data_IF_150177460626
#
_entry.id   IF_150177460626
#
_cell.length_a   1.000
_cell.length_b   1.000
_cell.length_c   1.000
_cell.angle_alpha   90.00
_cell.angle_beta   90.00
_cell.angle_gamma   90.00
#
_symmetry.space_group_name_H-M   'P 1'
#
loop_
_entity.id
_entity.type
_entity.pdbx_description
1 polymer ?
#
# COMPACT_ATOMS: atom_id res chain seq x y z
N UNK A 1 9.16 1.35 23.65
CA UNK A 1 8.53 2.59 22.83
C UNK A 1 8.13 1.92 21.70
N UNK A 2 6.67 2.04 21.26
CA UNK A 2 6.55 1.70 19.84
C UNK A 2 5.40 2.52 19.20
N UNK A 3 5.07 3.61 19.80
CA UNK A 3 4.06 4.34 19.20
C UNK A 3 4.42 4.77 17.58
N UNK A 4 5.93 4.88 16.94
CA UNK A 4 6.05 5.17 16.07
C UNK A 4 5.85 4.13 14.82
N UNK A 5 6.53 2.97 15.05
CA UNK A 5 5.88 2.20 13.97
C UNK A 5 4.81 1.87 13.77
N UNK A 6 3.89 1.71 14.91
CA UNK A 6 2.23 1.50 14.78
C UNK A 6 1.67 2.82 13.81
N UNK A 7 2.04 3.91 14.29
CA UNK A 7 1.88 4.84 13.38
C UNK A 7 1.87 4.77 11.56
N UNK A 8 3.28 4.04 11.31
CA UNK A 8 3.45 4.01 10.11
C UNK A 8 2.72 3.21 9.48
N UNK A 9 2.75 1.82 10.15
CA UNK A 9 1.35 0.24 9.88
C UNK A 9 0.04 1.43 9.31
N UNK A 10 -0.51 1.74 10.05
CA UNK A 10 -1.60 2.19 10.30
C UNK A 10 -2.07 3.04 8.99
N UNK A 11 -0.77 3.82 8.64
CA UNK A 11 -0.77 4.93 7.06
C UNK A 11 -0.88 3.69 6.12
N UNK A 12 -0.01 3.09 6.03
CA UNK A 12 0.46 2.07 5.37
C UNK A 12 -1.37 1.70 4.90
N UNK A 13 -2.00 0.78 6.11
CA UNK A 13 -3.01 0.10 6.07
C UNK A 13 -4.25 0.85 5.30
N UNK A 14 -4.08 1.94 5.81
CA UNK A 14 -4.91 2.71 5.16
C UNK A 14 -4.91 3.20 3.90
N UNK A 15 -3.54 3.59 3.30
CA UNK A 15 -3.72 3.54 1.86
C UNK A 15 -3.66 2.39 1.14
N UNK A 16 -3.71 1.31 1.24
CA UNK A 16 -3.88 -0.05 0.72
C UNK A 16 -5.42 -0.37 0.91
N UNK A 17 -6.05 0.11 2.02
CA UNK A 17 -7.63 0.37 1.90
C UNK A 17 -8.16 0.87 0.89
N UNK A 18 -8.02 1.86 0.85
CA UNK A 18 -8.41 2.13 -0.47
C UNK A 18 -8.39 1.76 -1.54
N UNK A 19 -7.37 0.83 -2.28
CA UNK A 19 -7.31 -0.28 -3.30
C UNK A 19 -8.12 -0.92 -3.19
N UNK A 20 -8.33 -1.72 -1.85
CA UNK A 20 -9.80 -2.50 -1.84
C UNK A 20 -10.95 -2.59 -2.13
N UNK A 21 -11.12 -0.95 -1.29
CA UNK A 21 -12.64 -0.44 -1.59
C UNK A 21 -13.52 0.03 -2.98
N UNK A 22 -11.95 0.60 -3.63
CA UNK A 22 -12.02 0.81 -4.82
C UNK A 22 -11.70 -0.45 -5.94
N UNK A 23 -11.95 -1.33 -5.62
CA UNK A 23 -11.42 -2.70 -6.46
C UNK A 23 -10.04 -2.70 -7.40
N UNK A 24 -9.46 -1.96 -6.98
CA UNK A 24 -7.87 -1.44 -7.82
C UNK A 24 -6.82 -2.76 -7.64
N UNK A 25 -6.82 -3.72 -7.33
CA UNK A 25 -6.23 -4.95 -7.10
C UNK A 25 -5.74 -5.82 -8.52
N UNK A 26 -5.83 -5.22 -9.76
CA UNK A 26 -5.19 -5.73 -10.95
C UNK A 26 -5.21 -4.82 -11.76
N UNK A 27 -4.22 -5.34 -12.67
CA UNK A 27 -3.89 -4.61 -13.83
C UNK A 27 -5.25 -3.97 -14.47
N UNK A 28 -6.49 -4.72 -14.67
CA UNK A 28 -7.33 -4.08 -15.66
C UNK A 28 -7.97 -3.14 -14.82
N UNK A 29 -8.16 -3.25 -13.35
CA UNK A 29 -8.75 -2.76 -12.48
C UNK A 29 -8.00 -1.54 -12.18
N UNK A 30 -6.77 -1.21 -12.28
CA UNK A 30 -5.79 -0.34 -12.08
C UNK A 30 -6.86 1.38 -12.05
N UNK A 31 -6.37 1.94 -11.42
CA UNK A 31 -6.72 3.54 -10.90
C UNK A 31 -6.07 4.49 -11.02
N UNK A 32 -6.30 5.77 -11.77
CA UNK A 32 -5.76 6.69 -11.34
C UNK A 32 -5.40 7.61 -9.58
N UNK A 33 -4.27 8.22 -9.89
CA UNK A 33 -4.12 8.54 -8.31
C UNK A 33 -5.18 9.48 -7.73
N UNK A 34 -6.08 10.41 -8.99
CA UNK A 34 -6.86 11.02 -8.16
C UNK A 34 -8.28 10.20 -7.91
N UNK A 35 -8.38 9.09 -8.78
CA UNK A 35 -9.40 8.05 -8.80
C UNK A 35 -9.55 7.44 -7.05
N UNK A 36 -8.57 6.90 -6.73
CA UNK A 36 -7.89 6.74 -5.02
C UNK A 36 -7.73 7.36 -3.97
N UNK A 37 -8.07 8.17 -4.44
CA UNK A 37 -8.30 9.70 -2.99
C UNK A 37 -7.04 9.51 -1.97
N UNK A 38 -5.78 9.35 -2.56
CA UNK A 38 -5.22 9.03 -1.13
C UNK A 38 -4.89 9.98 -0.65
N UNK A 39 -4.44 10.17 0.37
CA UNK A 39 -4.26 11.43 1.69
C UNK A 39 -2.59 11.40 1.98
N UNK A 40 -2.09 10.01 2.15
CA UNK A 40 -0.81 10.20 2.02
C UNK A 40 -0.13 9.91 1.25
N UNK A 41 0.57 11.01 0.26
CA UNK A 41 1.69 10.99 -0.77
C UNK A 41 2.76 9.93 -0.36
N UNK A 42 3.18 10.61 0.92
CA UNK A 42 4.76 9.77 1.21
C UNK A 42 4.35 8.26 1.69
N UNK A 43 3.63 8.22 1.90
CA UNK A 43 3.48 6.43 2.43
C UNK A 43 3.09 5.74 0.69
N UNK A 44 2.43 6.18 0.04
CA UNK A 44 2.11 5.94 -1.32
C UNK A 44 3.09 5.65 -2.21
N UNK A 45 4.40 6.64 -2.32
CA UNK A 45 5.18 6.52 -3.23
C UNK A 45 6.27 5.48 -2.18
N UNK A 46 6.36 5.18 -1.20
CA UNK A 46 7.30 4.15 -0.17
C UNK A 46 6.24 2.62 -1.14
N UNK A 47 5.15 2.90 -0.78
CA UNK A 47 4.60 1.08 -1.21
C UNK A 47 4.56 1.13 -2.26
N UNK A 48 4.73 2.05 -3.45
CA UNK A 48 5.16 1.89 -5.16
C UNK A 48 6.92 1.80 -4.43
N UNK A 49 8.17 2.26 -3.86
CA UNK A 49 8.84 1.87 -4.35
C UNK A 49 9.27 0.43 -3.42
N UNK A 50 8.87 -0.23 -2.64
CA UNK A 50 8.85 -1.52 -2.48
C UNK A 50 7.89 -2.72 -3.31
N UNK A 51 7.97 -2.18 -4.42
CA UNK A 51 6.66 -2.90 -5.41
C UNK A 51 4.90 -3.47 -4.44
N UNK A 52 4.57 -3.20 -3.53
CA UNK A 52 3.27 -3.43 -2.95
C UNK A 52 2.21 -2.90 -3.97
N UNK A 53 2.43 -1.46 -4.44
CA UNK A 53 1.32 -0.65 -5.54
C UNK A 53 2.73 -0.84 -6.31
N UNK A 54 1.87 -1.10 -7.48
CA UNK A 54 2.64 -1.09 -8.92
C UNK A 54 1.77 0.36 -10.00
N UNK A 55 2.77 0.84 -10.67
CA UNK A 55 2.17 1.53 -11.70
C UNK A 55 1.93 0.92 -12.99
N UNK A 56 1.32 1.24 -13.56
CA UNK A 56 0.98 0.58 -14.97
C UNK A 56 0.39 1.62 -15.99
N UNK A 57 1.49 2.47 -16.29
CA UNK A 57 0.92 3.99 -17.40
C UNK A 57 1.11 4.76 -16.23
N UNK A 58 -0.52 5.68 -16.30
CA UNK A 58 -0.81 6.27 -15.52
C UNK A 58 -1.87 5.91 -14.15
N UNK A 59 -2.16 4.26 -14.02
CA UNK A 59 -2.86 4.13 -13.09
C UNK A 59 -1.92 3.08 -12.36
N UNK A 60 -2.87 2.78 -10.91
CA UNK A 60 -2.21 2.44 -9.74
C UNK A 60 -2.53 0.93 -9.57
N UNK A 61 -2.15 -0.10 -9.55
CA UNK A 61 -3.05 -1.35 -8.70
C UNK A 61 -2.39 -1.57 -7.55
N UNK A 62 -2.98 -2.56 -6.68
CA UNK A 62 -2.01 -3.28 -5.14
C UNK A 62 -2.16 -4.61 -5.80
N UNK A 63 -0.71 -5.00 -5.85
CA UNK A 63 0.11 -6.39 -5.43
C UNK A 63 -0.37 -7.00 -4.44
N UNK A 64 -1.45 -8.20 -4.25
CA UNK A 64 -1.89 -8.72 -3.24
C UNK A 64 -0.98 -9.66 -2.64
N UNK A 65 -0.34 -10.55 -3.18
CA UNK A 65 0.91 -11.26 -3.42
C UNK A 65 1.71 -10.59 -2.44
N UNK A 66 2.80 -9.25 -3.07
CA UNK A 66 3.56 -8.73 -2.30
C UNK A 66 3.55 -8.15 -1.32
N UNK A 67 1.94 -7.67 -0.73
CA UNK A 67 1.27 -7.26 0.22
C UNK A 67 1.13 -7.69 1.31
N UNK A 68 1.29 -8.88 0.91
CA UNK A 68 1.18 -10.46 1.97
C UNK A 68 2.52 -10.59 2.88
N UNK A 69 3.45 -10.45 1.43
CA UNK A 69 4.99 -11.13 1.35
C UNK A 69 5.61 -9.67 2.59
N UNK A 70 5.19 -8.86 2.57
CA UNK A 70 5.51 -7.44 2.90
C UNK A 70 4.56 -7.08 4.33
N UNK A 71 3.70 -7.55 4.88
CA UNK A 71 3.45 -7.62 5.90
C UNK A 71 3.80 -8.68 6.85
N UNK A 72 4.24 -9.48 6.76
CA UNK A 72 4.75 -11.11 7.23
C UNK A 72 6.08 -10.72 7.54
N UNK A 73 7.17 -9.66 6.29
CA UNK A 73 8.72 -8.91 6.93
C UNK A 73 8.43 -7.98 7.81
N UNK A 74 6.96 -7.33 8.42
CA UNK A 74 7.37 -6.06 8.80
C UNK A 74 7.03 -6.41 10.33
N UNK A 75 6.03 -7.88 10.10
CA UNK A 75 5.44 -8.19 11.41
C UNK A 75 6.94 -8.83 12.06
N UNK A 76 7.81 -9.59 11.23
CA UNK A 76 8.73 -10.29 11.66
C UNK A 76 9.74 -9.32 12.59
N UNK A 77 9.96 -7.97 11.92
CA UNK A 77 10.86 -7.16 12.21
C UNK A 77 10.68 -6.13 13.61
N UNK A 78 8.78 -6.36 13.74
CA UNK A 78 8.58 -5.37 14.90
C UNK A 78 8.26 -6.79 16.32
N UNK A 79 8.89 -7.80 16.09
CA UNK A 79 8.91 -8.65 17.31
C UNK A 79 10.16 -9.14 17.53
N UNK A 80 10.81 -8.45 17.26
CA UNK A 80 12.71 -8.79 17.80
C UNK A 80 12.48 -7.17 18.19
#
# INVERSE_FOLDING_TARGET
MAFGAETIILKQNKVVKCFYTKGALTKDSALSYDNLQISNKRTFYNLIKVGVIVKVNHKYYLSENTWQTFKHSLRRFLLI
#
